data_IF_051173363345
#
_entry.id   IF_051173363345
#
_cell.length_a   1.000
_cell.length_b   1.000
_cell.length_c   1.000
_cell.angle_alpha   90.00
_cell.angle_beta   90.00
_cell.angle_gamma   90.00
#
_symmetry.space_group_name_H-M   'P 1'
#
loop_
_entity.id
_entity.type
_entity.pdbx_description
1 polymer ?
#
# COMPACT_ATOMS: atom_id res chain seq x y z
N UNK A 1 -0.15 8.64 -6.78
CA UNK A 1 -1.06 8.38 -6.02
C UNK A 1 -0.99 8.73 -4.34
N UNK A 2 -2.06 9.33 -4.22
CA UNK A 2 -2.65 10.30 -2.74
C UNK A 2 -3.28 9.39 -2.06
N UNK A 3 -3.62 9.42 -0.57
CA UNK A 3 -4.74 9.14 -0.26
C UNK A 3 -5.89 9.18 -0.59
N UNK A 4 -6.98 8.16 -0.30
CA UNK A 4 -8.39 8.14 -0.59
C UNK A 4 -8.72 8.79 -0.11
N UNK A 5 -10.36 9.34 -0.32
CA UNK A 5 -11.38 9.56 0.84
C UNK A 5 -12.11 8.37 1.64
N UNK A 6 -12.70 8.91 3.21
CA UNK A 6 -12.59 7.66 3.52
C UNK A 6 -13.88 6.87 2.76
N UNK A 7 -14.80 7.37 2.63
CA UNK A 7 -16.38 7.47 1.41
C UNK A 7 -15.65 6.33 0.50
N UNK A 8 -14.64 6.60 -0.60
CA UNK A 8 -14.18 6.04 -1.43
C UNK A 8 -13.30 4.68 -1.04
N UNK A 9 -12.87 4.63 0.30
CA UNK A 9 -12.12 3.36 0.83
C UNK A 9 -13.73 2.32 0.89
N UNK A 10 -14.61 2.91 1.76
CA UNK A 10 -15.76 2.22 1.83
C UNK A 10 -16.40 1.47 1.03
N UNK A 11 -16.70 2.28 -0.49
CA UNK A 11 -17.61 2.10 -1.77
C UNK A 11 -16.40 0.78 -2.19
N UNK A 12 -15.49 0.47 -2.49
CA UNK A 12 -14.30 -0.50 -2.60
C UNK A 12 -13.96 -1.52 -1.63
N UNK A 13 -14.38 -1.21 -0.32
CA UNK A 13 -14.89 -2.76 0.69
C UNK A 13 -15.75 -2.93 0.39
N UNK A 14 -17.25 -2.65 0.44
CA UNK A 14 -18.77 -3.11 0.07
C UNK A 14 -18.67 -3.67 -0.94
N UNK A 15 -17.84 -2.98 -2.30
CA UNK A 15 -17.95 -4.20 -3.34
C UNK A 15 -17.38 -5.32 -3.15
N UNK A 16 -16.09 -5.21 -2.64
CA UNK A 16 -14.88 -6.50 -2.08
C UNK A 16 -15.60 -7.56 -1.32
N UNK A 17 -16.89 -7.10 -0.38
CA UNK A 17 -17.28 -7.93 0.54
C UNK A 17 -18.87 -8.53 -0.37
N UNK A 18 -19.63 -8.04 -1.52
CA UNK A 18 -20.30 -8.59 -2.56
C UNK A 18 -19.42 -9.12 -3.22
N UNK A 19 -18.13 -9.57 -4.01
CA UNK A 19 -17.47 -10.29 -4.38
C UNK A 19 -17.10 -11.33 -3.98
N UNK A 20 -17.07 -11.45 -2.63
CA UNK A 20 -16.57 -12.46 -1.65
C UNK A 20 -14.86 -12.76 -1.42
N UNK A 21 -14.96 -11.48 -2.41
CA UNK A 21 -12.97 -11.11 -2.37
C UNK A 21 -12.46 -11.22 -0.97
N UNK A 22 -11.08 -12.00 -0.47
CA UNK A 22 -10.67 -11.93 0.48
C UNK A 22 -9.57 -10.89 0.75
N UNK A 23 -8.71 -10.46 -0.31
CA UNK A 23 -8.02 -9.63 -0.30
C UNK A 23 -8.49 -7.81 -0.89
N UNK A 24 -9.10 -7.07 -0.48
CA UNK A 24 -9.19 -5.69 -0.68
C UNK A 24 -8.58 -5.03 -0.84
N UNK A 25 -7.98 -4.06 -1.82
CA UNK A 25 -7.24 -3.30 -1.84
C UNK A 25 -7.46 -2.33 -2.05
N UNK A 26 -8.24 -1.32 -1.72
CA UNK A 26 -8.72 0.29 -1.93
C UNK A 26 -7.80 1.05 -2.85
N UNK A 27 -6.32 0.60 -2.62
CA UNK A 27 -5.11 1.03 -3.97
C UNK A 27 -4.45 -0.25 -4.79
N UNK A 28 -5.19 -0.59 -5.63
CA UNK A 28 -4.86 -1.19 -6.26
C UNK A 28 -3.09 -1.83 -6.79
N UNK A 29 -2.34 -0.58 -6.88
CA UNK A 29 -0.93 -0.95 -6.88
C UNK A 29 -0.22 -1.22 -5.35
N UNK A 30 -0.79 -1.16 -4.51
CA UNK A 30 -0.50 -1.92 -3.18
C UNK A 30 -0.78 -3.60 -3.36
N UNK A 31 -0.90 -3.98 -4.20
CA UNK A 31 -0.43 -5.69 -4.59
C UNK A 31 0.72 -5.89 -5.25
N UNK A 32 1.44 -5.09 -6.55
CA UNK A 32 2.53 -4.43 -6.69
C UNK A 32 3.92 -4.77 -5.46
N UNK A 33 3.81 -4.02 -4.91
CA UNK A 33 3.95 -3.50 -2.92
C UNK A 33 4.44 -5.05 -2.42
N UNK A 34 3.09 -5.45 -2.25
CA UNK A 34 2.95 -6.67 -1.54
C UNK A 34 3.35 -7.57 -2.39
N UNK A 35 3.66 -7.81 -3.39
CA UNK A 35 4.55 -8.89 -4.47
C UNK A 35 6.34 -8.57 -4.10
N UNK A 36 6.55 -7.44 -4.67
CA UNK A 36 8.24 -7.00 -4.58
C UNK A 36 8.84 -7.09 -3.39
N UNK A 37 7.74 -7.05 -2.18
CA UNK A 37 8.17 -7.01 -0.44
C UNK A 37 8.30 -8.78 -0.22
N UNK A 38 7.18 -9.62 -0.73
CA UNK A 38 7.35 -11.32 -0.97
C UNK A 38 8.51 -11.66 -1.72
N UNK A 39 8.59 -10.91 -2.85
CA UNK A 39 9.55 -11.92 -3.83
C UNK A 39 11.19 -11.37 -3.41
N UNK A 40 11.85 -10.29 -2.92
CA UNK A 40 12.77 -9.74 -2.41
C UNK A 40 12.76 -8.86 -1.04
N UNK A 41 12.70 -9.67 0.12
CA UNK A 41 12.76 -8.70 1.45
C UNK A 41 13.91 -8.11 1.91
N UNK A 42 15.00 -8.24 1.54
CA UNK A 42 16.21 -7.63 2.31
C UNK A 42 16.11 -6.21 1.17
N UNK A 43 16.00 -6.29 -0.41
CA UNK A 43 16.00 -5.20 -1.53
C UNK A 43 15.05 -3.91 -0.66
N UNK A 44 13.74 -5.17 -0.90
CA UNK A 44 12.99 -4.12 0.05
C UNK A 44 13.32 -3.20 1.51
N UNK A 45 13.37 -3.68 2.05
CA UNK A 45 14.05 -3.66 3.38
C UNK A 45 15.13 -1.89 3.34
N UNK A 46 16.29 -1.98 2.41
CA UNK A 46 16.97 -1.31 2.19
C UNK A 46 16.27 -0.05 0.88
N UNK A 47 15.33 -0.22 0.61
CA UNK A 47 14.28 0.68 -0.34
C UNK A 47 13.70 1.43 0.79
N UNK A 48 12.82 0.83 2.08
CA UNK A 48 12.12 1.51 2.79
C UNK A 48 13.14 2.47 3.95
N UNK A 49 14.68 1.91 4.41
CA UNK A 49 15.45 2.63 4.86
C UNK A 49 16.16 3.78 4.48
N UNK A 50 16.31 4.05 3.24
CA UNK A 50 16.08 4.78 2.24
C UNK A 50 15.23 6.01 2.34
N UNK A 51 13.75 5.40 2.23
CA UNK A 51 12.44 6.47 2.05
C UNK A 51 12.14 7.21 3.04
N UNK A 52 12.38 6.30 4.49
CA UNK A 52 12.51 7.20 5.57
C UNK A 52 13.16 7.98 6.05
N UNK A 53 14.64 7.60 5.58
CA UNK A 53 15.82 8.74 5.84
C UNK A 53 15.29 9.87 5.33
N UNK A 54 15.03 9.85 4.17
CA UNK A 54 13.88 11.09 3.07
C UNK A 54 13.15 12.24 3.93
N UNK A 55 11.80 11.05 4.48
CA UNK A 55 11.08 11.66 5.19
C UNK A 55 11.34 12.23 6.39
N UNK A 56 12.75 11.49 6.98
CA UNK A 56 13.47 12.45 8.71
C UNK A 56 13.96 13.92 8.33
N UNK A 57 14.49 13.94 7.43
CA UNK A 57 14.93 15.19 6.43
C UNK A 57 14.59 16.27 6.01
N UNK A 58 12.82 15.52 5.53
CA UNK A 58 11.85 16.52 5.27
C UNK A 58 10.71 17.28 7.09
N UNK A 59 11.35 16.07 7.76
CA UNK A 59 10.80 16.63 8.94
C UNK A 59 11.67 17.42 9.89
N UNK A 60 12.87 17.55 9.74
CA UNK A 60 13.34 18.02 10.47
C UNK A 60 13.92 19.33 9.53
#
# INVERSE_FOLDING_TARGET
PGSKAPEEVADVVVEGLRDERFLILPHPEVAEFFRRKADDYDRWLRGMRRWQAQIDELRG
#
